data_IF_293993114007
#
_entry.id   IF_293993114007
#
_cell.length_a   1.000
_cell.length_b   1.000
_cell.length_c   1.000
_cell.angle_alpha   90.00
_cell.angle_beta   90.00
_cell.angle_gamma   90.00
#
_symmetry.space_group_name_H-M   'P 1'
#
loop_
_entity.id
_entity.type
_entity.pdbx_description
1 polymer ?
#
# COMPACT_ATOMS: atom_id res chain seq x y z
N UNK A 1 -82.32 69.71 -38.62
CA UNK A 1 -80.83 69.42 -38.71
C UNK A 1 -80.58 69.06 -37.35
N UNK A 2 -80.23 67.53 -36.96
CA UNK A 2 -78.95 66.96 -36.92
C UNK A 2 -77.74 67.95 -35.84
N UNK A 3 -77.15 66.50 -34.91
CA UNK A 3 -75.98 66.56 -34.33
C UNK A 3 -76.35 66.83 -32.61
N UNK A 4 -75.56 65.95 -32.14
CA UNK A 4 -75.06 64.90 -31.87
C UNK A 4 -74.92 64.31 -30.30
N UNK A 5 -75.06 62.91 -30.78
CA UNK A 5 -74.60 61.89 -28.94
C UNK A 5 -73.18 62.01 -28.98
N UNK A 6 -72.83 62.36 -27.83
CA UNK A 6 -71.78 61.56 -27.57
C UNK A 6 -71.46 60.58 -26.95
N UNK A 7 -70.68 59.62 -27.48
CA UNK A 7 -70.70 57.87 -26.97
C UNK A 7 -69.56 57.93 -25.97
N UNK A 8 -69.38 58.24 -24.67
CA UNK A 8 -68.49 57.69 -23.85
C UNK A 8 -68.27 56.24 -23.90
N UNK A 9 -67.51 55.58 -24.90
CA UNK A 9 -66.75 54.24 -25.03
C UNK A 9 -66.06 54.18 -23.56
N UNK A 10 -66.32 53.31 -22.70
CA UNK A 10 -66.38 52.40 -21.64
C UNK A 10 -65.45 51.43 -22.11
N UNK A 11 -63.79 51.46 -22.29
CA UNK A 11 -63.63 50.37 -22.15
C UNK A 11 -63.46 49.33 -21.33
N UNK A 12 -64.37 48.29 -21.51
CA UNK A 12 -64.16 47.26 -20.66
C UNK A 12 -63.17 46.49 -20.64
N UNK A 13 -61.93 46.52 -19.57
CA UNK A 13 -60.59 45.39 -20.22
C UNK A 13 -61.03 44.17 -19.61
N UNK A 14 -60.71 42.97 -20.89
CA UNK A 14 -60.81 42.02 -20.67
C UNK A 14 -59.89 41.69 -19.36
N UNK A 15 -60.65 41.06 -18.27
CA UNK A 15 -60.14 40.37 -17.69
C UNK A 15 -60.57 38.78 -18.00
N UNK A 16 -59.59 38.37 -18.67
CA UNK A 16 -59.35 37.08 -19.19
C UNK A 16 -59.08 36.16 -17.80
N UNK A 17 -60.02 35.32 -17.24
CA UNK A 17 -60.42 34.31 -16.26
C UNK A 17 -59.54 33.16 -17.26
N UNK A 18 -58.32 32.40 -16.14
CA UNK A 18 -57.52 31.52 -16.47
C UNK A 18 -59.07 30.03 -17.14
N UNK A 19 -58.83 29.48 -18.00
CA UNK A 19 -59.38 27.99 -18.32
C UNK A 19 -59.51 26.60 -17.00
N UNK A 20 -59.99 26.36 -16.85
CA UNK A 20 -59.47 24.88 -15.94
C UNK A 20 -58.71 23.81 -16.86
N UNK A 21 -58.86 24.04 -17.94
CA UNK A 21 -58.06 23.26 -19.52
C UNK A 21 -56.54 23.64 -18.92
N UNK A 22 -56.35 25.40 -19.03
CA UNK A 22 -55.10 26.03 -18.84
C UNK A 22 -54.59 25.72 -16.83
N UNK A 23 -55.35 25.48 -15.89
CA UNK A 23 -54.74 25.00 -14.83
C UNK A 23 -54.75 23.71 -14.75
N UNK A 24 -55.20 22.54 -15.71
CA UNK A 24 -54.70 21.44 -15.92
C UNK A 24 -53.49 20.86 -16.36
N UNK A 25 -53.25 21.33 -17.48
CA UNK A 25 -52.34 21.51 -17.74
C UNK A 25 -50.79 22.22 -17.52
N UNK A 26 -50.99 23.75 -16.54
CA UNK A 26 -49.64 24.20 -16.01
C UNK A 26 -49.68 23.25 -14.85
N UNK A 27 -50.66 22.51 -14.40
CA UNK A 27 -50.08 21.87 -12.98
C UNK A 27 -49.03 20.13 -13.17
N UNK A 28 -49.91 19.66 -14.90
CA UNK A 28 -49.18 18.95 -15.27
C UNK A 28 -47.81 19.37 -15.56
N UNK A 29 -47.73 20.12 -16.49
CA UNK A 29 -46.08 20.52 -16.72
C UNK A 29 -45.03 20.21 -15.95
N UNK A 30 -45.84 21.54 -14.63
CA UNK A 30 -44.84 21.39 -13.31
C UNK A 30 -44.45 20.63 -12.66
N UNK A 31 -45.21 19.54 -12.45
CA UNK A 31 -44.99 18.26 -11.92
C UNK A 31 -44.27 17.84 -12.59
N UNK A 32 -44.53 17.31 -13.98
CA UNK A 32 -42.99 16.85 -14.96
C UNK A 32 -41.70 17.15 -14.76
N UNK A 33 -42.37 18.64 -14.46
CA UNK A 33 -40.70 19.51 -14.26
C UNK A 33 -40.17 19.15 -13.17
N UNK A 34 -40.45 19.45 -11.96
CA UNK A 34 -40.00 18.97 -10.78
C UNK A 34 -39.56 17.75 -10.89
N UNK A 35 -40.28 17.03 -11.03
CA UNK A 35 -39.89 15.28 -11.07
C UNK A 35 -38.75 15.21 -12.23
N UNK A 36 -38.65 15.81 -13.14
CA UNK A 36 -36.96 15.94 -14.07
C UNK A 36 -35.92 16.33 -13.23
N UNK A 37 -36.26 17.43 -12.21
CA UNK A 37 -35.50 18.26 -11.79
C UNK A 37 -34.88 17.58 -10.41
N UNK A 38 -35.60 16.76 -9.26
CA UNK A 38 -35.65 16.56 -8.98
C UNK A 38 -34.20 14.96 -9.12
N UNK A 39 -34.98 14.63 -10.20
CA UNK A 39 -33.97 13.31 -10.90
C UNK A 39 -32.88 13.71 -11.22
N UNK A 40 -32.41 14.92 -11.72
CA UNK A 40 -31.29 15.57 -12.22
C UNK A 40 -30.52 16.15 -10.71
N UNK A 41 -31.13 16.66 -10.04
CA UNK A 41 -30.35 17.37 -8.47
C UNK A 41 -29.82 15.75 -7.94
N UNK A 42 -30.55 14.98 -7.75
CA UNK A 42 -30.32 14.02 -6.98
C UNK A 42 -28.91 12.99 -7.55
N UNK A 43 -29.47 12.84 -9.30
CA UNK A 43 -28.08 12.10 -9.92
C UNK A 43 -26.87 13.60 -9.86
N UNK A 44 -26.92 14.62 -9.56
CA UNK A 44 -25.86 15.09 -9.47
C UNK A 44 -24.91 15.24 -7.83
N UNK A 45 -25.83 15.39 -7.03
CA UNK A 45 -25.67 15.10 -5.49
C UNK A 45 -24.98 13.88 -5.41
N UNK A 46 -25.54 12.72 -6.12
CA UNK A 46 -24.74 11.23 -6.30
C UNK A 46 -23.57 11.33 -6.83
N UNK A 47 -23.62 11.67 -8.09
CA UNK A 47 -22.02 11.69 -8.55
C UNK A 47 -20.97 12.85 -7.67
N UNK A 48 -21.55 13.80 -6.85
CA UNK A 48 -20.26 14.68 -6.61
C UNK A 48 -19.96 13.60 -5.17
N UNK A 49 -21.11 13.03 -4.21
CA UNK A 49 -20.57 12.54 -3.15
C UNK A 49 -19.63 11.24 -3.78
N UNK A 50 -19.45 10.01 -4.56
CA UNK A 50 -19.00 9.18 -5.08
C UNK A 50 -17.26 9.82 -5.52
N UNK A 51 -17.68 10.84 -5.76
CA UNK A 51 -16.41 11.69 -6.44
C UNK A 51 -15.47 11.85 -5.05
N UNK A 52 -16.23 12.83 -4.26
CA UNK A 52 -15.66 13.06 -2.88
C UNK A 52 -15.32 11.84 -2.14
N UNK A 53 -15.76 10.85 -2.00
CA UNK A 53 -15.40 9.20 -1.65
C UNK A 53 -14.20 8.99 -2.35
N UNK A 54 -13.86 8.95 -3.63
CA UNK A 54 -12.91 8.54 -4.30
C UNK A 54 -11.78 9.40 -4.06
N UNK A 55 -11.11 10.92 -3.80
CA UNK A 55 -10.84 11.70 -3.28
C UNK A 55 -10.17 11.65 -1.76
N UNK A 56 -10.80 11.29 -1.17
CA UNK A 56 -10.50 10.53 0.09
C UNK A 56 -9.73 9.45 0.38
N UNK A 57 -9.78 8.71 -0.90
CA UNK A 57 -9.21 7.35 -0.80
C UNK A 57 -7.83 7.64 -1.06
N UNK A 58 -7.89 8.32 -2.73
CA UNK A 58 -6.58 8.42 -3.33
C UNK A 58 -5.74 9.70 -2.32
N UNK A 59 -6.41 10.88 -1.62
CA UNK A 59 -5.76 11.55 -0.62
C UNK A 59 -4.59 10.48 0.46
N UNK A 60 -5.91 9.50 1.32
CA UNK A 60 -5.18 9.24 2.33
C UNK A 60 -4.39 8.50 1.65
N UNK A 61 -4.14 7.10 0.60
CA UNK A 61 -3.08 6.23 0.14
C UNK A 61 -1.83 7.00 -0.41
N UNK A 62 -2.61 8.46 -1.41
CA UNK A 62 -0.96 9.35 -1.67
C UNK A 62 -0.08 9.46 -0.56
N UNK A 63 -0.91 10.02 0.70
CA UNK A 63 -0.26 10.53 1.43
C UNK A 63 0.86 9.66 2.34
N UNK A 64 -0.04 8.30 2.28
CA UNK A 64 0.62 7.15 2.78
C UNK A 64 2.17 6.93 2.11
N UNK A 65 1.55 7.09 0.69
CA UNK A 65 2.83 6.68 -0.45
C UNK A 65 4.21 7.70 -0.36
N UNK A 66 3.46 8.81 -0.36
CA UNK A 66 4.38 10.02 -0.40
C UNK A 66 5.26 10.17 0.90
N UNK A 67 4.63 10.00 2.22
CA UNK A 67 5.33 9.52 3.63
C UNK A 67 6.28 8.38 3.37
N UNK A 68 6.15 7.10 3.06
CA UNK A 68 7.06 6.11 2.88
C UNK A 68 7.86 6.51 2.30
N UNK A 69 7.69 7.03 0.66
CA UNK A 69 8.72 7.23 -0.24
C UNK A 69 9.67 8.52 0.28
N UNK A 70 9.37 9.15 1.04
CA UNK A 70 10.53 10.34 1.61
C UNK A 70 11.17 9.86 2.51
N UNK A 71 10.57 8.58 3.59
CA UNK A 71 11.55 8.09 4.39
C UNK A 71 12.26 6.98 4.18
N UNK A 72 11.91 6.32 3.13
CA UNK A 72 12.77 5.15 2.85
C UNK A 72 13.63 6.07 1.57
N UNK A 73 13.63 7.28 1.04
CA UNK A 73 14.82 8.60 -0.12
C UNK A 73 16.02 8.73 1.36
N UNK A 74 15.03 8.88 2.49
CA UNK A 74 16.28 8.89 3.66
C UNK A 74 16.92 7.53 4.14
N UNK A 75 16.98 6.28 3.33
CA UNK A 75 17.47 5.21 3.86
C UNK A 75 18.71 5.38 3.51
N UNK A 76 19.95 5.21 4.40
CA UNK A 76 21.25 4.61 4.29
C UNK A 76 21.95 3.32 5.24
N UNK A 77 23.17 3.13 4.71
CA UNK A 77 23.67 2.09 5.68
C UNK A 77 23.93 2.46 6.74
N UNK A 78 23.86 1.54 7.71
CA UNK A 78 24.01 1.55 9.38
C UNK A 78 25.38 1.94 9.55
N UNK A 79 26.28 1.87 8.51
CA UNK A 79 27.36 2.36 8.78
C UNK A 79 28.28 1.70 10.45
N UNK A 80 28.11 0.37 10.62
CA UNK A 80 28.47 -0.31 11.29
C UNK A 80 29.29 -1.33 10.81
N UNK A 81 30.60 -1.86 11.12
CA UNK A 81 31.82 -2.40 10.88
C UNK A 81 31.16 -3.93 10.57
N UNK A 82 31.80 -4.61 9.39
CA UNK A 82 31.92 -5.90 8.97
C UNK A 82 31.80 -6.70 9.99
N UNK A 83 31.19 -8.10 9.77
CA UNK A 83 31.33 -9.04 11.09
C UNK A 83 31.08 -10.40 10.26
N UNK A 84 32.18 -11.14 10.84
CA UNK A 84 32.23 -12.62 10.31
C UNK A 84 31.09 -13.41 11.11
N UNK A 85 30.18 -13.79 10.38
CA UNK A 85 29.48 -15.48 10.93
C UNK A 85 30.37 -16.58 11.60
N UNK A 86 30.36 -17.18 12.58
CA UNK A 86 31.00 -17.90 12.71
C UNK A 86 30.68 -19.67 12.56
N UNK A 87 29.54 -19.46 12.13
CA UNK A 87 28.93 -20.87 11.57
C UNK A 87 29.02 -20.87 9.92
N UNK A 88 28.99 -19.75 9.17
CA UNK A 88 28.62 -19.92 7.49
C UNK A 88 30.38 -19.60 7.21
N UNK A 89 31.00 -18.90 8.56
CA UNK A 89 31.99 -18.45 7.88
C UNK A 89 32.15 -16.61 6.96
N UNK A 90 31.14 -16.61 6.59
CA UNK A 90 31.20 -15.55 5.46
C UNK A 90 31.17 -14.15 6.31
N UNK A 91 31.52 -13.16 5.69
CA UNK A 91 31.82 -11.95 6.38
C UNK A 91 30.54 -10.75 6.02
N UNK A 92 30.32 -10.44 6.36
CA UNK A 92 28.59 -9.55 6.54
C UNK A 92 29.38 -7.80 5.93
N UNK A 93 29.01 -7.37 5.22
CA UNK A 93 29.00 -6.00 4.89
C UNK A 93 29.29 -4.90 5.74
N UNK A 94 28.08 -5.31 6.84
CA UNK A 94 28.08 -4.12 8.18
C UNK A 94 26.87 -4.82 9.12
N UNK A 95 25.96 -3.61 9.78
CA UNK A 95 25.02 -4.08 10.24
C UNK A 95 23.52 -3.89 9.48
N UNK A 96 22.47 -4.66 9.79
CA UNK A 96 20.89 -4.76 9.06
C UNK A 96 21.05 -3.39 8.85
N UNK A 97 20.87 -2.79 7.29
CA UNK A 97 20.17 -1.21 6.91
C UNK A 97 18.95 -1.77 6.55
N UNK A 98 18.09 -3.15 5.85
CA UNK A 98 17.17 -2.89 5.14
C UNK A 98 16.66 -4.58 5.48
N UNK A 99 15.33 -4.67 5.59
CA UNK A 99 14.62 -6.06 5.46
C UNK A 99 13.60 -6.02 5.26
N UNK A 100 13.17 -7.08 4.74
CA UNK A 100 11.68 -7.18 3.75
C UNK A 100 11.52 -8.68 4.08
N UNK A 101 10.07 -9.40 4.04
CA UNK A 101 9.66 -10.30 4.67
C UNK A 101 8.33 -10.64 4.34
N UNK A 102 7.29 -11.57 4.07
CA UNK A 102 5.85 -11.61 4.57
C UNK A 102 5.58 -11.19 5.61
N UNK A 103 4.52 -10.80 6.14
CA UNK A 103 4.41 -9.69 7.45
C UNK A 103 3.92 -11.18 8.16
N UNK A 104 4.63 -11.84 9.42
CA UNK A 104 3.68 -13.05 10.25
C UNK A 104 2.75 -12.90 10.39
N UNK A 105 1.92 -14.24 9.93
CA UNK A 105 0.98 -14.12 10.91
C UNK A 105 -0.32 -13.46 9.81
N UNK A 106 -0.02 -12.80 8.71
CA UNK A 106 -0.88 -12.29 7.75
C UNK A 106 -1.18 -13.23 6.48
N UNK A 107 -2.80 -13.67 6.46
CA UNK A 107 -2.90 -13.97 5.48
C UNK A 107 -3.01 -13.23 3.81
N UNK A 108 -2.69 -13.80 3.04
CA UNK A 108 -2.60 -12.94 2.15
C UNK A 108 -4.28 -12.72 1.60
N UNK A 109 -4.71 -11.88 1.03
CA UNK A 109 -6.14 -11.85 0.14
C UNK A 109 -5.88 -12.60 -1.33
N UNK A 110 -6.40 -14.16 -1.52
CA UNK A 110 -6.44 -14.76 -2.41
C UNK A 110 -7.94 -13.86 -3.66
N UNK A 111 -7.73 -13.69 -4.28
CA UNK A 111 -8.52 -12.93 -5.71
C UNK A 111 -8.63 -13.88 -6.56
N UNK A 112 -9.22 -13.95 -6.74
CA UNK A 112 -10.15 -14.66 -8.22
C UNK A 112 -9.34 -14.20 -9.49
N UNK A 113 -8.87 -15.10 -10.48
CA UNK A 113 -8.23 -14.31 -11.62
C UNK A 113 -9.65 -13.88 -12.84
N UNK A 114 -10.70 -14.77 -12.89
CA UNK A 114 -12.04 -14.26 -13.06
C UNK A 114 -13.21 -14.74 -11.90
N UNK A 115 -13.87 -13.18 -11.74
CA UNK A 115 -14.85 -13.35 -10.44
C UNK A 115 -15.98 -13.90 -11.09
N UNK A 116 -15.84 -14.40 -12.57
CA UNK A 116 -17.37 -15.06 -13.40
C UNK A 116 -17.14 -16.56 -13.04
N UNK A 117 -15.58 -16.91 -13.33
CA UNK A 117 -15.61 -18.30 -13.00
C UNK A 117 -15.41 -19.20 -11.56
N UNK A 118 -15.75 -18.90 -10.90
CA UNK A 118 -15.50 -19.73 -9.44
C UNK A 118 -16.68 -20.03 -8.98
N UNK A 119 -16.91 -20.63 -8.44
CA UNK A 119 -18.09 -20.89 -7.43
C UNK A 119 -17.78 -20.72 -6.31
N UNK A 120 -19.13 -20.21 -5.68
CA UNK A 120 -19.13 -19.83 -4.28
C UNK A 120 -18.26 -20.44 -3.23
N UNK A 121 -17.83 -21.98 -3.58
CA UNK A 121 -17.43 -22.82 -2.36
C UNK A 121 -16.02 -22.77 -2.74
N UNK A 122 -15.45 -22.39 -4.03
CA UNK A 122 -14.04 -22.41 -3.67
C UNK A 122 -13.00 -23.97 -3.80
N UNK A 123 -13.51 -24.44 -4.74
CA UNK A 123 -13.07 -25.66 -4.97
C UNK A 123 -11.54 -26.07 -5.57
N UNK A 124 -11.07 -27.58 -5.16
CA UNK A 124 -9.80 -27.22 -5.83
C UNK A 124 -9.44 -26.99 -7.03
N UNK A 125 -10.36 -26.97 -8.28
CA UNK A 125 -10.43 -26.91 -9.35
C UNK A 125 -10.32 -25.32 -9.68
N UNK A 126 -10.90 -24.42 -8.43
CA UNK A 126 -10.60 -22.87 -8.45
C UNK A 126 -9.19 -22.64 -7.89
N UNK A 127 -8.51 -23.61 -7.04
CA UNK A 127 -7.12 -23.26 -6.98
C UNK A 127 -6.23 -23.70 -8.35
N UNK A 128 -6.92 -24.18 -9.31
CA UNK A 128 -5.84 -24.81 -10.75
C UNK A 128 -5.96 -23.93 -11.52
N UNK A 129 -6.76 -23.14 -11.55
CA UNK A 129 -7.01 -21.60 -12.51
C UNK A 129 -6.29 -20.49 -12.21
N UNK A 130 -5.66 -20.69 -11.01
CA UNK A 130 -4.70 -19.56 -10.43
C UNK A 130 -5.50 -18.53 -9.72
N UNK A 131 -5.18 -17.93 -8.52
CA UNK A 131 -5.43 -16.49 -7.93
C UNK A 131 -4.52 -16.04 -8.22
N UNK A 132 -5.17 -14.41 -8.35
CA UNK A 132 -4.16 -12.90 -7.89
C UNK A 132 -4.09 -13.12 -6.56
N UNK A 133 -2.46 -14.03 -5.88
CA UNK A 133 -2.25 -13.64 -4.95
C UNK A 133 -1.85 -11.69 -4.56
N UNK A 134 -2.36 -11.54 -3.89
CA UNK A 134 -2.00 -10.23 -2.97
C UNK A 134 -0.71 -11.01 -1.71
N UNK A 135 0.06 -9.76 -2.44
CA UNK A 135 1.15 -9.57 -1.05
C UNK A 135 0.80 -8.91 0.02
N UNK A 136 1.41 -9.39 1.68
CA UNK A 136 1.31 -8.19 2.27
C UNK A 136 2.68 -8.68 3.07
N UNK A 137 3.26 -7.88 2.51
CA UNK A 137 4.97 -7.66 3.42
C UNK A 137 4.85 -6.67 4.82
N UNK A 138 6.21 -6.91 5.23
CA UNK A 138 6.64 -5.76 5.94
C UNK A 138 8.08 -5.22 5.87
N UNK A 139 8.02 -4.67 5.73
CA UNK A 139 10.41 -4.14 5.31
C UNK A 139 10.06 -2.99 6.97
N UNK A 140 11.40 -2.99 6.84
CA UNK A 140 12.26 -2.01 8.04
C UNK A 140 13.52 -1.90 7.22
N UNK A 141 13.63 -0.40 7.69
CA UNK A 141 15.16 0.02 6.96
C UNK A 141 15.90 1.35 7.87
N UNK A 142 17.12 1.24 8.10
CA UNK A 142 17.71 2.01 8.63
C UNK A 142 17.71 3.71 7.93
N UNK A 143 18.18 5.01 8.43
CA UNK A 143 18.06 6.24 8.18
C UNK A 143 19.14 6.78 9.04
N UNK A 144 19.54 7.57 8.90
CA UNK A 144 20.65 8.83 9.39
C UNK A 144 19.86 10.01 9.60
N UNK A 145 20.48 10.83 11.12
CA UNK A 145 19.99 11.94 11.35
C UNK A 145 21.35 12.43 12.17
N UNK A 146 21.67 13.62 12.14
CA UNK A 146 22.36 14.41 12.71
C UNK A 146 23.17 14.00 13.14
N UNK A 147 22.98 13.71 14.60
CA UNK A 147 23.31 13.07 15.92
C UNK A 147 23.13 11.49 16.12
N UNK A 148 22.81 10.64 15.25
CA UNK A 148 22.11 9.38 15.65
C UNK A 148 21.69 8.50 14.01
N UNK A 149 20.72 7.36 14.41
CA UNK A 149 19.86 6.73 13.89
C UNK A 149 18.39 6.45 13.82
N UNK A 150 17.60 6.07 12.89
CA UNK A 150 16.34 6.31 12.50
C UNK A 150 16.11 4.84 12.83
N UNK A 151 15.50 3.49 13.01
CA UNK A 151 14.76 2.35 12.05
C UNK A 151 13.62 2.46 12.34
N UNK A 152 12.84 2.49 10.82
CA UNK A 152 11.51 2.46 10.72
C UNK A 152 11.13 1.29 9.55
N UNK A 153 9.96 1.02 10.52
CA UNK A 153 8.97 -0.54 9.77
C UNK A 153 7.89 -0.12 9.50
N UNK A 154 7.26 -0.62 8.14
CA UNK A 154 6.14 -0.63 7.86
C UNK A 154 5.48 -1.62 7.60
N UNK A 155 4.21 -1.95 8.13
CA UNK A 155 3.50 -3.13 8.34
C UNK A 155 1.99 -2.82 8.15
N UNK A 156 1.08 -3.69 7.52
CA UNK A 156 -0.38 -3.98 7.08
C UNK A 156 -0.57 -4.64 8.57
N UNK A 157 -1.34 -4.01 9.35
CA UNK A 157 -1.16 -4.57 10.92
C UNK A 157 -2.91 -4.74 10.70
N UNK A 158 -3.15 -5.49 12.22
CA UNK A 158 -4.79 -6.10 11.68
C UNK A 158 -5.43 -7.36 10.69
N UNK A 159 -4.90 -7.79 9.38
CA UNK A 159 -5.18 -7.97 8.39
C UNK A 159 -5.82 -8.86 8.85
N UNK A 160 -7.36 -9.24 8.77
CA UNK A 160 -8.01 -10.03 8.38
C UNK A 160 -8.24 -10.27 6.87
N UNK A 161 -8.47 -11.69 6.46
CA UNK A 161 -8.68 -12.10 5.26
C UNK A 161 -7.59 -11.02 4.23
N UNK A 162 -6.59 -11.25 4.57
CA UNK A 162 -5.23 -10.36 3.56
C UNK A 162 -6.15 -8.77 3.22
N UNK A 163 -7.03 -8.10 4.11
CA UNK A 163 -7.17 -6.83 4.63
C UNK A 163 -7.04 -6.03 5.98
N UNK A 164 -6.22 -5.17 5.54
CA UNK A 164 -5.36 -4.58 7.05
C UNK A 164 -5.07 -2.97 7.09
N UNK A 165 -4.84 -2.61 7.99
CA UNK A 165 -4.18 -1.04 7.82
C UNK A 165 -3.04 -1.03 7.97
N UNK A 166 -2.92 -0.32 6.52
CA UNK A 166 -1.31 0.26 6.73
C UNK A 166 -0.82 1.27 8.17
N UNK A 167 0.14 1.07 9.03
CA UNK A 167 1.02 1.09 9.87
C UNK A 167 2.30 1.31 9.63
N UNK A 168 2.93 2.41 10.45
CA UNK A 168 4.27 2.31 10.63
C UNK A 168 4.76 2.55 12.70
N UNK A 169 6.22 2.32 12.44
CA UNK A 169 6.85 2.16 13.87
C UNK A 169 8.18 2.25 13.87
N UNK A 170 8.81 3.31 14.39
CA UNK A 170 9.89 4.11 14.12
C UNK A 170 10.79 4.37 16.04
N UNK A 171 11.64 3.92 15.36
CA UNK A 171 12.58 4.28 17.05
C UNK A 171 13.62 5.47 16.55
N UNK A 172 14.54 5.77 17.64
CA UNK A 172 15.35 6.47 16.61
C UNK A 172 16.77 5.93 18.17
N UNK A 173 18.15 6.10 17.91
CA UNK A 173 19.30 5.39 19.40
C UNK A 173 20.33 6.31 18.41
N UNK A 174 21.24 6.11 19.39
CA UNK A 174 22.56 6.52 19.18
C UNK A 174 23.12 5.33 20.15
N UNK A 175 24.72 4.72 19.11
CA UNK A 175 25.33 3.72 19.93
C UNK A 175 26.87 4.70 20.43
N UNK A 176 26.47 5.12 21.68
CA UNK A 176 27.49 5.70 22.73
C UNK A 176 28.07 4.38 23.64
N UNK A 177 29.41 3.82 23.20
CA UNK A 177 30.35 3.38 23.70
C UNK A 177 30.35 3.49 25.66
N UNK A 178 29.97 3.00 26.74
CA UNK A 178 29.72 1.16 26.64
C UNK A 178 28.73 1.70 28.13
N UNK A 179 28.40 0.32 28.40
CA UNK A 179 27.43 0.06 29.86
C UNK A 179 28.01 -0.86 29.81
N UNK A 180 28.86 -1.47 31.47
CA UNK A 180 29.86 -2.99 31.54
C UNK A 180 29.45 -4.62 31.03
N UNK A 181 27.87 -4.45 31.02
CA UNK A 181 27.72 -5.45 30.50
C UNK A 181 27.71 -5.97 28.75
N UNK A 182 27.88 -4.98 27.88
CA UNK A 182 28.07 -4.58 26.54
C UNK A 182 29.36 -4.80 25.78
N UNK A 183 30.38 -4.92 26.64
CA UNK A 183 32.10 -5.20 26.43
C UNK A 183 32.14 -6.39 25.66
N UNK A 184 30.67 -7.62 25.59
CA UNK A 184 31.33 -9.13 24.98
C UNK A 184 30.60 -8.86 23.40
N UNK A 185 29.78 -7.82 23.27
CA UNK A 185 29.01 -8.07 21.69
C UNK A 185 29.96 -6.44 20.79
N UNK A 186 30.15 -6.61 19.55
CA UNK A 186 30.81 -5.45 18.85
C UNK A 186 29.60 -4.86 18.46
N UNK A 187 29.78 -3.64 17.93
CA UNK A 187 28.97 -2.41 17.78
C UNK A 187 27.47 -2.84 16.55
N UNK A 188 28.20 -3.68 15.80
CA UNK A 188 26.73 -4.58 14.74
C UNK A 188 26.40 -5.71 15.39
N UNK A 189 26.49 -6.28 16.46
CA UNK A 189 25.36 -7.01 16.95
C UNK A 189 24.86 -6.53 17.96
N UNK A 190 25.06 -5.28 18.35
CA UNK A 190 24.36 -4.48 19.24
C UNK A 190 23.50 -3.25 18.98
N UNK A 191 23.99 -3.26 17.51
CA UNK A 191 22.57 -2.13 16.80
C UNK A 191 21.47 -3.36 16.13
N UNK A 192 22.09 -4.53 15.87
CA UNK A 192 21.41 -5.53 15.47
C UNK A 192 19.92 -5.86 16.74
N UNK A 193 20.63 -6.11 17.61
CA UNK A 193 20.23 -7.28 18.43
C UNK A 193 19.02 -5.50 19.19
N UNK A 194 19.53 -4.65 19.73
CA UNK A 194 18.73 -3.52 20.67
C UNK A 194 18.12 -2.77 19.54
N UNK A 195 18.56 -2.17 18.58
CA UNK A 195 17.71 -1.35 17.72
C UNK A 195 16.93 -1.79 16.31
N UNK A 196 17.54 -2.94 15.29
CA UNK A 196 16.73 -3.29 14.35
C UNK A 196 16.01 -4.37 14.42
N UNK A 197 16.52 -5.63 14.90
CA UNK A 197 15.80 -7.06 15.19
C UNK A 197 14.43 -6.78 16.24
N UNK A 198 14.66 -6.10 17.12
CA UNK A 198 13.17 -5.47 17.84
C UNK A 198 12.21 -5.03 16.94
N UNK A 199 12.20 -4.07 16.17
CA UNK A 199 11.73 -3.38 15.33
C UNK A 199 10.87 -4.52 14.50
N UNK A 200 11.70 -5.04 13.90
CA UNK A 200 11.39 -6.20 12.53
C UNK A 200 9.98 -7.23 13.42
N UNK A 201 10.76 -7.87 14.24
CA UNK A 201 9.81 -8.18 15.58
C UNK A 201 8.40 -7.86 16.85
N UNK A 202 8.42 -6.01 16.44
CA UNK A 202 7.79 -5.47 16.90
C UNK A 202 6.12 -6.46 17.48
N UNK A 203 5.55 -6.19 18.23
CA UNK A 203 3.80 -6.46 18.01
C UNK A 203 2.76 -5.29 17.67
N UNK A 204 2.07 -5.71 16.65
CA UNK A 204 1.01 -4.68 16.31
C UNK A 204 1.38 -3.41 17.18
N UNK A 205 0.77 -3.63 17.87
CA UNK A 205 0.32 -2.44 19.06
C UNK A 205 1.37 -1.51 19.21
N UNK A 206 2.78 -1.67 18.71
CA UNK A 206 3.30 -0.57 18.56
C UNK A 206 3.57 0.47 17.25
N UNK A 207 2.80 0.00 16.78
CA UNK A 207 2.57 0.56 15.41
C UNK A 207 1.46 1.27 14.94
N UNK A 208 1.72 2.57 14.42
CA UNK A 208 0.91 3.76 14.73
C UNK A 208 0.00 3.84 12.97
N UNK A 209 -1.54 3.44 13.18
CA UNK A 209 -1.96 3.31 12.06
C UNK A 209 -2.06 4.57 11.24
N UNK A 210 -1.82 4.55 9.32
CA UNK A 210 -1.80 5.36 8.90
C UNK A 210 -2.78 5.70 7.54
N UNK A 211 -3.16 4.23 7.15
CA UNK A 211 -4.04 4.15 5.90
C UNK A 211 -4.99 2.93 6.01
N UNK A 212 -5.82 2.83 6.04
CA UNK A 212 -7.27 1.90 6.40
C UNK A 212 -7.33 0.67 4.72
N UNK A 213 -7.66 -0.26 5.12
CA UNK A 213 -7.95 -1.08 3.45
C UNK A 213 -6.88 -1.48 2.80
N UNK A 214 -5.95 -1.81 3.62
CA UNK A 214 -4.59 -2.08 2.39
C UNK A 214 -5.00 -3.30 2.17
N UNK A 215 -4.79 -3.95 0.90
CA UNK A 215 -4.86 -5.68 0.84
C UNK A 215 -3.95 -5.83 -0.64
N UNK A 216 -3.06 -5.20 -0.74
CA UNK A 216 -2.00 -5.71 -1.12
C UNK A 216 -0.60 -4.41 -0.33
N UNK A 217 0.55 -5.04 -0.42
CA UNK A 217 1.55 -4.16 0.08
C UNK A 217 2.70 -4.78 -0.02
N UNK A 218 3.73 -4.82 -0.84
CA UNK A 218 4.81 -5.48 -1.66
C UNK A 218 5.90 -4.16 -1.86
N UNK A 219 7.59 -4.84 -1.46
CA UNK A 219 8.57 -4.01 -1.59
C UNK A 219 9.23 -5.19 -2.46
N UNK A 220 10.21 -4.35 -3.96
CA UNK A 220 11.29 -4.85 -4.69
C UNK A 220 12.49 -4.39 -4.53
N UNK A 221 13.37 -4.96 -4.82
CA UNK A 221 15.01 -4.08 -4.72
C UNK A 221 15.24 -4.48 -6.35
N UNK A 222 15.82 -3.24 -6.83
CA UNK A 222 16.54 -2.95 -8.38
C UNK A 222 17.89 -2.67 -8.03
N UNK A 223 18.67 -3.44 -8.99
CA UNK A 223 20.17 -2.88 -9.02
C UNK A 223 20.13 -1.50 -10.12
N UNK A 224 21.12 -0.78 -10.16
CA UNK A 224 22.09 -0.10 -10.90
C UNK A 224 21.41 0.08 -12.57
N UNK A 225 21.09 -1.31 -12.76
CA UNK A 225 20.92 -1.00 -14.44
C UNK A 225 18.98 -1.49 -14.90
N UNK A 226 18.28 -1.40 -13.36
CA UNK A 226 16.90 -1.63 -13.17
C UNK A 226 16.47 -2.88 -13.31
N UNK A 227 17.39 -4.13 -13.10
CA UNK A 227 17.01 -5.64 -12.61
C UNK A 227 16.48 -5.71 -11.99
N UNK A 228 15.98 -6.88 -11.55
CA UNK A 228 15.10 -6.98 -10.09
C UNK A 228 16.29 -8.18 -9.53
N UNK A 229 16.28 -7.82 -8.23
CA UNK A 229 17.26 -8.27 -7.25
C UNK A 229 16.32 -9.15 -6.64
N UNK A 230 15.95 -10.62 -6.79
CA UNK A 230 15.25 -11.29 -6.38
C UNK A 230 16.10 -12.80 -6.23
N UNK A 231 15.85 -14.07 -5.22
CA UNK A 231 16.92 -14.69 -4.93
C UNK A 231 17.05 -15.60 -5.95
N UNK A 232 15.96 -15.74 -6.96
CA UNK A 232 16.27 -17.07 -8.55
C UNK A 232 17.20 -16.21 -9.44
N UNK A 233 17.28 -14.93 -9.13
CA UNK A 233 18.00 -14.31 -10.15
C UNK A 233 19.31 -14.35 -10.50
N UNK A 234 19.65 -14.84 -11.92
CA UNK A 234 20.79 -15.44 -12.02
C UNK A 234 22.19 -14.91 -12.80
N UNK A 235 21.81 -13.40 -12.58
CA UNK A 235 22.56 -12.61 -13.03
C UNK A 235 23.93 -12.74 -12.07
N UNK A 236 24.94 -12.57 -12.23
CA UNK A 236 26.60 -12.47 -11.82
C UNK A 236 26.33 -11.22 -11.92
N UNK A 237 26.87 -10.35 -10.87
CA UNK A 237 27.00 -8.67 -10.46
C UNK A 237 28.59 -8.69 -9.78
N UNK A 238 29.69 -8.61 -10.93
CA UNK A 238 30.72 -8.74 -10.81
C UNK A 238 31.34 -7.30 -10.42
N UNK A 239 30.00 -6.52 -10.42
CA UNK A 239 30.91 -4.94 -10.20
C UNK A 239 30.05 -4.14 -9.29
N UNK A 240 28.54 -4.65 -9.31
CA UNK A 240 27.50 -4.66 -8.23
C UNK A 240 27.74 -5.57 -6.65
N UNK A 241 26.50 -5.80 -5.89
CA UNK A 241 26.57 -6.42 -4.70
C UNK A 241 26.58 -7.66 -4.38
N UNK A 242 27.42 -8.23 -3.85
CA UNK A 242 27.70 -9.50 -3.44
C UNK A 242 26.54 -10.00 -2.51
N UNK A 243 25.86 -10.80 -3.58
CA UNK A 243 24.47 -11.37 -2.68
C UNK A 243 24.76 -12.25 -2.62
N UNK A 244 24.45 -12.88 -1.80
CA UNK A 244 23.83 -14.63 -0.76
C UNK A 244 22.74 -14.75 -1.26
N UNK A 245 22.66 -15.64 -1.94
CA UNK A 245 21.07 -16.53 -2.17
C UNK A 245 20.54 -17.53 -2.02
N UNK A 246 19.55 -17.83 -1.23
CA UNK A 246 19.10 -18.85 -0.35
C UNK A 246 17.75 -19.74 -0.96
N UNK A 247 17.90 -20.48 -1.18
CA UNK A 247 16.56 -21.30 -1.30
C UNK A 247 15.33 -21.78 0.11
N UNK A 248 14.39 -21.93 0.03
CA UNK A 248 13.56 -22.57 1.47
C UNK A 248 14.00 -23.29 1.81
N UNK A 249 14.94 -24.02 1.74
CA UNK A 249 15.90 -24.71 3.22
C UNK A 249 17.05 -23.85 3.54
N UNK A 250 17.10 -22.66 3.03
CA UNK A 250 18.01 -21.93 3.43
C UNK A 250 19.92 -22.10 2.97
N UNK A 251 19.58 -23.42 2.08
CA UNK A 251 20.94 -23.40 1.45
C UNK A 251 21.11 -22.34 0.35
N UNK A 252 22.52 -22.61 0.28
CA UNK A 252 22.75 -21.20 -1.00
C UNK A 252 22.77 -21.74 -2.41
N UNK A 253 22.15 -21.28 -3.49
CA UNK A 253 22.00 -21.59 -4.22
C UNK A 253 22.93 -21.55 -5.59
N UNK A 254 23.84 -20.30 -5.29
CA UNK A 254 24.92 -19.91 -5.77
C UNK A 254 25.71 -19.82 -5.13
N UNK A 255 27.73 -19.79 -5.22
CA UNK A 255 28.28 -19.07 -4.66
C UNK A 255 28.70 -17.42 -4.37
N UNK A 256 28.97 -17.16 -3.63
CA UNK A 256 29.06 -16.09 -2.97
C UNK A 256 31.07 -15.49 -3.59
N UNK A 257 31.24 -14.44 -3.95
CA UNK A 257 32.50 -13.65 -3.60
C UNK A 257 32.99 -14.28 -2.21
N UNK A 258 34.28 -14.75 -1.69
CA UNK A 258 34.52 -14.78 -0.63
C UNK A 258 35.83 -13.56 -0.43
N UNK A 259 35.91 -13.07 -1.26
CA UNK A 259 37.49 -12.12 -1.34
C UNK A 259 36.65 -10.99 -0.83
N UNK A 260 35.26 -10.67 -0.38
CA UNK A 260 34.92 -9.09 -0.74
C UNK A 260 33.40 -9.67 0.29
N UNK A 261 32.99 -9.20 1.75
CA UNK A 261 31.87 -9.13 2.39
C UNK A 261 30.45 -8.83 1.41
N UNK A 262 29.60 -9.90 1.98
CA UNK A 262 28.54 -10.28 1.66
C UNK A 262 27.03 -8.97 2.01
N UNK A 263 26.98 -8.31 1.05
CA UNK A 263 25.97 -7.34 0.91
C UNK A 263 24.96 -7.15 1.71
N UNK A 264 24.05 -8.29 0.96
CA UNK A 264 23.04 -8.78 1.64
C UNK A 264 22.46 -10.44 1.26
N UNK A 265 21.53 -10.62 1.86
CA UNK A 265 20.86 -12.05 2.12
C UNK A 265 19.54 -12.30 0.85
N UNK A 266 18.84 -12.90 0.16
CA UNK A 266 18.02 -13.05 -0.77
C UNK A 266 17.40 -14.54 -0.77
N UNK A 267 15.96 -14.31 -0.03
CA UNK A 267 15.79 -16.19 0.28
C UNK A 267 14.77 -15.89 -0.02
N UNK A 268 14.44 -17.00 -1.01
CA UNK A 268 12.96 -17.56 -1.01
C UNK A 268 12.02 -18.37 0.37
N UNK A 269 10.93 -18.07 0.61
CA UNK A 269 10.24 -18.39 1.82
C UNK A 269 9.54 -19.70 1.09
N UNK A 270 9.26 -20.32 2.08
CA UNK A 270 8.63 -21.66 1.72
C UNK A 270 7.36 -21.94 1.10
N UNK A 271 6.79 -20.77 1.27
CA UNK A 271 5.65 -20.19 0.50
C UNK A 271 5.69 -19.28 -0.77
N UNK A 272 7.31 -19.66 -1.53
CA UNK A 272 7.50 -19.00 -2.36
C UNK A 272 7.78 -17.35 -2.39
N UNK A 273 8.13 -16.63 -1.73
CA UNK A 273 7.57 -15.22 -1.50
C UNK A 273 9.40 -14.91 -1.36
N UNK A 274 9.56 -13.99 -1.72
CA UNK A 274 10.90 -13.05 -1.30
C UNK A 274 10.79 -12.75 -0.12
N UNK A 275 12.41 -12.90 0.52
CA UNK A 275 12.80 -12.47 1.83
C UNK A 275 13.81 -11.70 1.43
N UNK A 276 14.15 -10.26 1.46
CA UNK A 276 15.47 -9.87 1.09
C UNK A 276 15.86 -8.74 2.65
N UNK A 277 17.39 -8.95 2.83
CA UNK A 277 18.62 -8.37 4.15
C UNK A 277 19.48 -8.00 3.06
N UNK A 278 19.75 -6.22 3.43
CA UNK A 278 20.86 -6.00 3.09
C UNK A 278 21.48 -5.35 4.05
N UNK A 279 22.73 -5.01 4.18
CA UNK A 279 23.82 -5.19 4.92
C UNK A 279 24.16 -3.87 4.98
N UNK A 280 25.62 -3.76 4.82
CA UNK A 280 26.54 -2.46 4.32
C UNK A 280 26.77 -1.90 3.01
N UNK A 281 25.54 -2.21 2.07
CA UNK A 281 25.06 -1.85 1.22
C UNK A 281 23.67 -2.04 0.31
N UNK A 282 23.40 -1.27 0.05
CA UNK A 282 21.98 -0.90 -0.69
C UNK A 282 21.66 -1.23 -1.98
N UNK A 283 20.51 -1.73 -2.34
CA UNK A 283 20.45 -1.42 -3.90
C UNK A 283 20.12 0.48 -4.22
N UNK A 284 19.74 0.21 -5.40
CA UNK A 284 19.88 1.39 -6.18
C UNK A 284 18.45 2.08 -6.43
N UNK A 285 17.36 0.96 -6.45
CA UNK A 285 15.84 1.13 -6.57
C UNK A 285 15.24 0.27 -5.83
N UNK A 286 14.09 0.72 -5.07
CA UNK A 286 12.88 -0.02 -4.51
C UNK A 286 11.36 0.50 -5.57
N UNK A 287 10.91 -0.60 -5.96
CA UNK A 287 9.54 -0.66 -6.40
C UNK A 287 8.69 -0.58 -5.16
N UNK A 288 7.49 0.15 -4.96
CA UNK A 288 6.97 0.38 -4.43
C UNK A 288 5.34 -0.37 -4.31
N UNK A 289 4.77 -1.30 -4.56
CA UNK A 289 3.37 -1.42 -4.85
C UNK A 289 2.15 -1.60 -3.58
N UNK A 290 1.91 -1.00 -3.56
CA UNK A 290 0.77 -0.63 -2.65
C UNK A 290 -1.13 -0.59 -3.38
N UNK A 291 -1.75 -1.27 -2.71
CA UNK A 291 -3.27 -1.53 -3.00
C UNK A 291 -4.65 -1.38 -2.01
N UNK A 292 -5.22 0.40 -2.19
CA UNK A 292 -6.23 0.60 -1.30
C UNK A 292 -7.68 0.18 -1.38
N UNK A 293 -8.72 -0.59 -0.40
CA UNK A 293 -9.54 -0.43 -1.15
C UNK A 293 -10.50 1.09 -0.72
N UNK A 294 -11.57 1.19 -1.64
CA UNK A 294 -12.49 1.99 -1.14
C UNK A 294 -13.12 2.47 0.38
N UNK A 295 -13.50 3.24 1.26
CA UNK A 295 -14.13 3.38 2.54
C UNK A 295 -15.53 2.99 2.65
N UNK A 296 -15.97 2.99 1.78
CA UNK A 296 -17.60 2.55 1.48
C UNK A 296 -17.42 1.48 1.08
N UNK A 297 -16.94 0.53 0.28
CA UNK A 297 -16.78 -0.74 -0.35
C UNK A 297 -16.26 -1.44 0.83
N UNK A 298 -15.02 -0.99 1.73
CA UNK A 298 -14.35 -1.33 2.92
C UNK A 298 -15.15 -1.66 4.15
N UNK A 299 -16.00 -0.88 4.23
CA UNK A 299 -17.24 -1.18 5.25
C UNK A 299 -17.77 -2.06 5.33
N UNK A 300 -18.75 -1.94 3.78
CA UNK A 300 -19.27 -3.55 3.04
C UNK A 300 -18.92 -4.50 3.57
N UNK A 301 -17.51 -4.86 3.12
CA UNK A 301 -16.39 -5.87 3.20
C UNK A 301 -16.59 -6.46 4.49
N UNK A 302 -16.19 -5.71 5.52
CA UNK A 302 -15.99 -5.50 7.21
C UNK A 302 -17.57 -6.09 7.29
N UNK A 303 -18.70 -5.74 7.07
CA UNK A 303 -19.90 -6.19 7.17
C UNK A 303 -20.54 -7.86 6.87
N UNK A 304 -19.72 -8.21 5.91
CA UNK A 304 -19.55 -9.69 5.27
C UNK A 304 -19.03 -10.66 6.11
N UNK A 305 -19.54 -11.49 5.73
CA UNK A 305 -18.69 -12.78 6.15
C UNK A 305 -17.48 -13.44 5.65
N UNK A 306 -16.73 -13.50 6.74
CA UNK A 306 -15.50 -14.04 5.81
C UNK A 306 -15.24 -14.29 4.99
N UNK A 307 -16.23 -15.85 4.59
CA UNK A 307 -15.73 -16.72 3.00
C UNK A 307 -16.75 -15.34 1.92
N UNK A 308 -17.29 -14.89 1.95
CA UNK A 308 -17.94 -13.82 1.30
C UNK A 308 -17.33 -12.57 0.64
N UNK A 309 -16.09 -12.38 1.72
CA UNK A 309 -15.65 -11.31 1.61
C UNK A 309 -14.29 -11.35 0.01
N UNK A 310 -13.52 -12.11 -0.24
CA UNK A 310 -13.16 -12.60 -1.43
C UNK A 310 -13.64 -12.07 -2.57
N UNK A 311 -14.89 -12.83 -2.78
CA UNK A 311 -15.76 -12.71 -3.78
C UNK A 311 -16.44 -11.30 -4.13
N UNK A 312 -16.92 -10.47 -3.48
CA UNK A 312 -17.15 -9.68 -3.26
C UNK A 312 -16.19 -8.66 -3.66
N UNK A 313 -15.11 -8.77 -3.21
CA UNK A 313 -14.13 -7.60 -3.14
C UNK A 313 -13.61 -7.87 -4.90
N UNK A 314 -14.08 -9.03 -5.71
CA UNK A 314 -13.47 -9.82 -6.89
C UNK A 314 -14.32 -9.01 -7.76
N UNK A 315 -15.67 -8.72 -7.78
CA UNK A 315 -16.64 -7.90 -8.20
C UNK A 315 -16.87 -6.38 -7.94
N UNK A 316 -15.90 -5.56 -6.80
CA UNK A 316 -15.56 -4.61 -7.16
C UNK A 316 -14.31 -3.72 -7.22
N UNK A 317 -13.68 -4.63 -8.17
CA UNK A 317 -11.91 -4.51 -8.59
C UNK A 317 -11.64 -2.55 -8.82
N UNK A 318 -12.87 -2.30 -9.88
CA UNK A 318 -12.69 -1.19 -9.96
C UNK A 318 -13.16 -0.16 -8.54
N UNK A 319 -12.73 -0.44 -7.81
CA UNK A 319 -12.89 0.28 -6.27
C UNK A 319 -11.73 0.46 -5.84
N UNK A 320 -10.84 -0.63 -5.97
CA UNK A 320 -9.30 -0.51 -5.41
C UNK A 320 -8.45 0.39 -6.48
N UNK A 321 -7.88 1.18 -5.55
CA UNK A 321 -6.75 2.12 -6.02
C UNK A 321 -5.41 1.50 -5.96
N UNK A 322 -4.63 0.85 -7.25
CA UNK A 322 -3.06 1.06 -6.90
C UNK A 322 -2.14 1.77 -6.92
N UNK A 323 -1.14 2.18 -6.34
CA UNK A 323 -0.40 2.77 -6.25
C UNK A 323 0.92 2.39 -6.52
N UNK A 324 1.99 2.59 -7.25
CA UNK A 324 2.97 2.10 -7.70
C UNK A 324 4.33 3.20 -8.21
N UNK A 325 5.29 2.97 -7.39
CA UNK A 325 6.40 4.14 -7.40
C UNK A 325 7.75 3.67 -7.14
N UNK A 326 8.73 3.78 -8.39
CA UNK A 326 10.09 3.54 -8.18
C UNK A 326 10.69 4.64 -7.41
N UNK A 327 11.55 4.02 -6.19
CA UNK A 327 12.05 4.95 -5.31
C UNK A 327 13.42 4.91 -5.29
N UNK A 328 14.66 5.78 -6.02
CA UNK A 328 15.72 5.81 -5.67
C UNK A 328 16.30 5.63 -4.64
N UNK A 329 17.72 5.08 -4.16
CA UNK A 329 18.11 5.32 -2.91
C UNK A 329 19.21 5.98 -3.32
N UNK A 330 19.41 7.03 -2.08
CA UNK A 330 20.86 7.81 -2.59
C UNK A 330 21.89 7.00 -1.73
N UNK A 331 22.93 6.66 -2.37
CA UNK A 331 24.35 6.11 -1.36
C UNK A 331 24.87 7.69 -1.31
N UNK A 332 24.50 8.42 -0.16
CA UNK A 332 25.61 9.56 0.03
C UNK A 332 27.07 8.99 0.35
N UNK A 333 27.64 8.89 -0.55
CA UNK A 333 29.37 8.61 -0.51
C UNK A 333 30.21 9.94 -0.25
#
# INVERSE_FOLDING_TARGET
>A
MISRKDNTRTRVGNSRAFTLLELMVAVSVMTLVIYTLYALFNQTQMALRKNAAQVDVNEGGRAAMEMIVRELSQMETSGYPAITDPRTLLTYSGSKSFHSRITPGNSALLLAYQSDALTPEGDDEDLAEGFRTNILQDFTFTGRGDSGFFVTSYRVIGATNGIGTLARYRTNGTLRVTAPGQALLNKTELFNRFFFDPIVSATNSLFEPIADGVIHFRISPYDQLGRPLGHGSLYYDPLGLNLERLGAAGQALYQVATNRPVDGTLMQDLDGHSQVQFYGALPEYFDLEMAVVEPQVLKQVRALPKAMQANYLGRQIGKVTLFRQRIPIRDMK
#
